data_IF_277952281166
#
_entry.id   IF_277952281166
#
_cell.length_a   1.000
_cell.length_b   1.000
_cell.length_c   1.000
_cell.angle_alpha   90.00
_cell.angle_beta   90.00
_cell.angle_gamma   90.00
#
_symmetry.space_group_name_H-M   'P 1'
#
loop_
_entity.id
_entity.type
_entity.pdbx_description
1 polymer ?
#
# COMPACT_ATOMS: atom_id res chain seq x y z
N UNK A 1 19.98 8.76 10.30
CA UNK A 1 18.98 8.34 9.57
C UNK A 1 18.43 9.64 8.96
N UNK A 2 18.80 10.19 8.89
CA UNK A 2 17.72 11.14 9.17
C UNK A 2 17.48 11.48 7.50
N UNK A 3 17.34 11.13 7.18
CA UNK A 3 16.86 11.90 6.03
C UNK A 3 16.14 12.39 5.83
N UNK A 4 15.55 12.25 6.11
CA UNK A 4 14.67 13.40 5.73
C UNK A 4 14.92 13.41 4.43
N UNK A 5 15.36 13.75 3.83
CA UNK A 5 15.05 13.87 2.75
C UNK A 5 14.15 13.48 1.83
N UNK A 6 14.57 12.43 1.90
CA UNK A 6 13.50 12.00 1.31
C UNK A 6 12.73 12.43 0.25
N UNK A 7 12.06 12.91 0.82
CA UNK A 7 11.27 13.14 0.25
C UNK A 7 11.07 12.89 -1.04
N UNK A 8 12.02 13.24 -1.65
CA UNK A 8 11.56 12.90 -2.80
C UNK A 8 11.02 11.85 -3.19
N UNK A 9 11.39 11.42 -3.13
CA UNK A 9 10.20 10.16 -3.00
C UNK A 9 9.14 10.54 -3.92
N UNK A 10 8.79 10.97 -2.92
CA UNK A 10 7.07 10.44 -3.26
C UNK A 10 6.85 10.25 -4.70
N UNK A 11 7.90 10.46 -4.92
CA UNK A 11 7.43 9.70 -5.75
C UNK A 11 6.87 9.22 -6.19
N UNK A 12 6.54 8.42 -5.77
CA UNK A 12 6.13 7.61 -6.14
C UNK A 12 4.81 7.63 -6.46
N UNK A 13 4.55 8.02 -6.18
CA UNK A 13 3.78 7.85 -6.50
C UNK A 13 2.82 6.91 -6.36
N UNK A 14 3.03 5.84 -6.11
CA UNK A 14 2.40 4.96 -6.22
C UNK A 14 1.56 5.28 -5.58
N UNK A 15 0.71 3.67 -5.57
CA UNK A 15 0.18 4.01 -5.04
C UNK A 15 0.29 4.38 -3.77
N UNK A 16 -0.02 4.21 -2.79
CA UNK A 16 -0.13 4.49 -1.64
C UNK A 16 0.84 5.61 -1.00
N UNK A 17 1.23 6.26 -1.87
CA UNK A 17 1.35 7.46 -1.55
C UNK A 17 0.86 8.21 -1.32
N UNK A 18 -0.20 8.31 -1.93
CA UNK A 18 -1.43 9.57 -1.70
C UNK A 18 -1.67 10.36 -0.24
N UNK A 19 -1.71 9.29 0.28
CA UNK A 19 -2.04 10.09 1.64
C UNK A 19 -0.79 10.74 2.29
N UNK A 20 -0.01 10.87 2.00
CA UNK A 20 1.11 10.33 3.07
C UNK A 20 1.91 11.15 2.47
N UNK A 21 2.55 12.83 3.28
CA UNK A 21 3.25 13.94 3.12
C UNK A 21 4.75 13.14 2.87
N UNK A 22 5.62 13.23 1.88
CA UNK A 22 7.03 12.98 1.30
C UNK A 22 7.68 13.72 2.61
N UNK A 23 7.11 14.53 3.23
CA UNK A 23 8.43 14.33 4.67
C UNK A 23 8.43 13.60 5.40
N UNK A 24 7.00 12.71 5.26
CA UNK A 24 7.44 11.55 6.46
C UNK A 24 7.91 10.55 5.55
N UNK A 25 8.10 9.98 5.25
CA UNK A 25 9.05 9.28 3.93
C UNK A 25 10.06 9.12 4.65
N UNK A 26 10.70 7.88 5.52
CA UNK A 26 11.61 7.64 6.05
C UNK A 26 12.92 7.11 5.26
N UNK A 27 13.95 7.64 5.12
CA UNK A 27 14.86 7.23 4.06
C UNK A 27 15.65 5.86 3.77
N UNK A 28 15.13 5.07 4.91
CA UNK A 28 15.22 3.71 4.86
C UNK A 28 14.65 2.82 3.94
N UNK A 29 13.09 3.16 4.31
CA UNK A 29 11.91 2.59 3.14
C UNK A 29 11.71 3.57 1.69
N UNK A 30 12.37 4.40 1.36
CA UNK A 30 12.74 4.63 0.51
C UNK A 30 13.53 3.97 -0.84
N UNK A 31 14.72 3.81 0.38
CA UNK A 31 15.51 3.04 -0.91
C UNK A 31 14.62 1.54 -0.98
N UNK A 32 13.85 1.07 0.35
CA UNK A 32 13.17 -0.04 -0.15
C UNK A 32 12.22 -0.23 -1.02
N UNK A 33 11.92 0.99 -1.14
CA UNK A 33 10.67 1.35 -2.18
C UNK A 33 11.13 1.51 -3.85
N UNK A 34 12.32 1.74 -4.03
CA UNK A 34 12.89 1.66 -5.43
C UNK A 34 13.35 0.19 -5.54
N UNK A 35 13.42 -1.02 -4.69
CA UNK A 35 13.24 -2.19 -4.88
C UNK A 35 11.84 -2.53 -5.60
N UNK A 36 11.39 -2.46 -5.16
CA UNK A 36 9.61 -2.81 -4.96
C UNK A 36 9.51 -1.84 -6.49
N UNK A 37 9.83 -0.96 -7.15
CA UNK A 37 9.58 -0.56 -8.29
C UNK A 37 10.32 -1.15 -9.40
N UNK A 38 11.55 -1.74 -8.93
CA UNK A 38 12.24 -2.57 -9.59
C UNK A 38 11.96 -3.61 -9.73
N UNK A 39 10.60 -4.22 -9.39
CA UNK A 39 10.09 -5.67 -9.08
C UNK A 39 10.93 -6.20 -8.53
N UNK A 40 12.14 -6.15 -7.37
CA UNK A 40 12.81 -7.27 -7.17
C UNK A 40 12.34 -7.07 -5.38
N UNK A 41 11.34 -7.76 -5.88
CA UNK A 41 10.42 -8.32 -4.87
C UNK A 41 10.71 -9.05 -3.50
N UNK A 42 11.61 -9.99 -3.77
CA UNK A 42 12.28 -10.92 -3.05
C UNK A 42 13.31 -10.03 -2.10
N UNK A 43 14.06 -9.31 -2.85
CA UNK A 43 15.09 -8.26 -2.21
C UNK A 43 14.23 -7.46 -1.04
N UNK A 44 13.26 -6.86 -1.51
CA UNK A 44 12.55 -5.94 -1.18
C UNK A 44 11.93 -6.49 0.28
N UNK A 45 11.46 -8.05 0.18
CA UNK A 45 10.58 -8.68 1.25
C UNK A 45 11.63 -8.54 2.23
N UNK A 46 13.12 -9.24 1.94
CA UNK A 46 13.92 -8.91 3.12
C UNK A 46 13.88 -8.06 3.95
N UNK A 47 13.86 -6.87 3.29
CA UNK A 47 14.31 -5.56 3.63
C UNK A 47 12.96 -5.03 4.51
N UNK A 48 12.02 -5.21 4.06
CA UNK A 48 10.56 -4.95 4.35
C UNK A 48 10.80 -5.27 5.69
N UNK A 49 10.75 -6.94 5.53
CA UNK A 49 10.42 -7.61 7.17
C UNK A 49 11.43 -6.93 8.46
N UNK A 50 12.85 -6.20 7.90
CA UNK A 50 13.46 -5.89 8.92
C UNK A 50 12.70 -4.32 9.29
N UNK A 51 12.44 -3.42 7.78
CA UNK A 51 11.62 -2.46 8.57
C UNK A 51 10.46 -2.50 9.26
N UNK A 52 9.56 -3.27 9.08
CA UNK A 52 8.48 -3.47 9.93
C UNK A 52 8.62 -3.56 11.54
N UNK A 53 9.54 -4.34 11.47
CA UNK A 53 10.27 -5.09 12.30
C UNK A 53 10.43 -3.34 13.56
N UNK A 54 11.99 -2.59 12.79
CA UNK A 54 12.01 -1.49 13.13
C UNK A 54 11.13 -0.46 13.61
N UNK A 55 10.32 -0.24 12.70
CA UNK A 55 9.68 0.34 12.68
C UNK A 55 7.96 0.34 12.55
N UNK A 56 7.70 -0.20 13.49
CA UNK A 56 6.07 -1.26 13.75
C UNK A 56 4.86 -0.31 13.78
N UNK A 57 5.01 0.89 13.86
CA UNK A 57 4.03 1.91 14.00
C UNK A 57 4.10 2.44 12.44
N UNK A 58 4.65 2.51 11.68
CA UNK A 58 4.50 2.75 10.21
C UNK A 58 3.78 2.32 9.62
N UNK A 59 2.43 2.99 9.29
CA UNK A 59 1.37 2.23 8.17
C UNK A 59 2.26 2.01 7.49
N UNK A 60 3.05 2.88 6.10
CA UNK A 60 3.46 3.00 4.92
C UNK A 60 4.28 1.37 5.22
N UNK A 61 5.32 1.20 6.02
CA UNK A 61 5.54 -0.32 5.76
C UNK A 61 4.88 -1.27 5.27
N UNK A 62 4.47 -1.17 6.96
CA UNK A 62 2.88 -2.38 6.35
C UNK A 62 2.56 -2.09 5.12
N UNK A 63 2.13 -0.98 4.56
CA UNK A 63 1.03 -1.34 3.36
C UNK A 63 2.77 -1.63 2.22
N UNK A 64 3.64 -1.48 1.99
CA UNK A 64 4.62 -2.35 1.28
C UNK A 64 4.85 -3.63 1.57
N UNK A 65 5.40 -4.42 2.17
CA UNK A 65 5.18 -5.29 2.71
C UNK A 65 3.95 -6.14 2.45
N UNK A 66 2.97 -5.57 2.59
CA UNK A 66 1.52 -6.50 1.91
C UNK A 66 1.65 -6.21 0.68
N UNK A 67 2.18 -5.06 -0.08
CA UNK A 67 1.99 -5.32 -1.30
C UNK A 67 3.08 -6.23 -2.32
N UNK A 68 4.42 -6.34 -1.78
CA UNK A 68 5.21 -6.74 -1.93
C UNK A 68 4.66 -8.83 -1.83
N UNK A 69 4.28 -9.01 -0.91
CA UNK A 69 3.62 -10.01 -0.52
C UNK A 69 2.48 -10.68 -1.45
N UNK A 70 1.85 -9.80 -1.58
CA UNK A 70 0.69 -9.78 -2.66
C UNK A 70 1.59 -10.36 -3.73
N UNK A 71 2.11 -9.50 -4.40
CA UNK A 71 3.12 -9.72 -5.77
C UNK A 71 3.80 -11.10 -5.76
N UNK A 72 4.01 -11.58 -4.94
CA UNK A 72 4.98 -12.78 -4.61
C UNK A 72 3.54 -13.89 -4.35
N UNK A 73 2.64 -13.77 -4.62
CA UNK A 73 1.30 -14.87 -4.13
C UNK A 73 1.07 -15.50 -3.04
N UNK A 74 1.80 -14.53 -1.83
CA UNK A 74 1.40 -15.26 -0.43
C UNK A 74 0.47 -14.38 0.15
N UNK A 75 -0.29 -14.35 -0.64
CA UNK A 75 -1.91 -13.62 -0.14
C UNK A 75 -2.50 -13.79 1.24
N UNK A 76 -2.23 -15.14 2.23
CA UNK A 76 -2.42 -14.95 3.48
C UNK A 76 -1.78 -13.81 4.46
N UNK A 77 -0.25 -13.55 3.80
CA UNK A 77 0.70 -12.50 4.47
C UNK A 77 0.11 -11.30 4.20
N UNK A 78 0.06 -11.04 2.79
CA UNK A 78 -0.52 -9.96 2.36
C UNK A 78 -1.95 -9.47 3.10
N UNK A 79 -2.59 -10.38 3.39
CA UNK A 79 -3.57 -9.40 4.55
C UNK A 79 -3.64 -9.27 5.52
N UNK A 80 -2.68 -10.29 6.22
CA UNK A 80 -2.35 -9.80 7.67
C UNK A 80 -1.59 -8.69 7.93
N UNK A 81 -0.65 -8.22 6.58
CA UNK A 81 0.04 -7.27 6.74
C UNK A 81 -0.51 -5.94 6.44
N UNK A 82 -1.51 -6.08 5.74
CA UNK A 82 -2.30 -4.70 5.12
C UNK A 82 -3.27 -4.39 6.67
N UNK A 83 -3.83 -5.35 7.36
CA UNK A 83 -4.97 -5.49 8.37
C UNK A 83 -3.69 -4.79 8.99
N UNK A 84 -2.61 -5.06 9.55
CA UNK A 84 -2.04 -4.33 10.75
C UNK A 84 -2.13 -2.36 10.12
N UNK A 85 -1.67 -2.66 9.24
CA UNK A 85 -1.15 -0.74 8.54
C UNK A 85 -2.73 -0.59 8.91
N UNK A 86 -3.91 -1.09 8.60
CA UNK A 86 -4.95 0.11 8.87
C UNK A 86 -5.24 0.28 10.13
N UNK A 87 -4.93 -1.11 11.04
CA UNK A 87 -5.25 -0.16 12.56
C UNK A 87 -4.39 0.43 12.50
N UNK A 88 -3.45 0.98 12.30
CA UNK A 88 -2.32 2.16 12.65
C UNK A 88 -3.27 3.28 12.05
N UNK A 89 -3.80 2.82 10.72
CA UNK A 89 -4.36 4.51 10.36
C UNK A 89 -5.28 3.75 9.36
N UNK A 90 -6.59 3.53 10.06
CA UNK A 90 -7.81 2.86 9.64
C UNK A 90 -8.09 4.10 7.89
N UNK A 91 -7.48 4.90 7.52
CA UNK A 91 -7.80 5.81 6.61
C UNK A 91 -6.49 6.03 5.39
N UNK A 92 -5.86 5.10 6.01
CA UNK A 92 -4.59 4.92 5.07
C UNK A 92 -5.23 4.77 3.27
N UNK A 93 -5.44 5.02 2.64
CA UNK A 93 -5.71 4.94 1.64
C UNK A 93 -4.99 4.16 0.41
N UNK A 94 -3.85 4.02 0.48
CA UNK A 94 -2.53 3.20 0.02
C UNK A 94 -3.34 1.98 0.23
N UNK A 95 -3.27 1.46 1.55
CA UNK A 95 -3.39 0.03 1.94
C UNK A 95 -4.85 -0.24 1.11
N UNK A 96 -6.12 1.07 1.35
CA UNK A 96 -7.44 0.50 0.79
C UNK A 96 -7.73 0.03 -0.12
N UNK A 97 -6.88 0.54 -0.94
CA UNK A 97 -6.78 0.53 -2.64
C UNK A 97 -6.20 -0.76 -2.69
N UNK A 98 -4.84 -1.21 -2.45
CA UNK A 98 -3.66 -2.69 -2.31
C UNK A 98 -4.70 -3.66 -2.17
N UNK A 99 -5.59 -3.08 -0.55
CA UNK A 99 -6.07 -4.32 -0.21
C UNK A 99 -7.90 -4.91 -0.84
N UNK A 100 -7.99 -3.80 -1.49
CA UNK A 100 -9.08 -3.79 -2.43
C UNK A 100 -8.84 -4.84 -3.17
N UNK A 101 -7.43 -4.86 -3.88
CA UNK A 101 -6.88 -5.43 -5.18
C UNK A 101 -7.15 -6.98 -4.47
N UNK A 102 -6.10 -7.10 -3.52
CA UNK A 102 -5.97 -8.30 -2.70
C UNK A 102 -7.58 -9.73 -3.11
N UNK A 103 -8.37 -8.43 -2.39
CA UNK A 103 -9.88 -9.06 -2.34
C UNK A 103 -10.39 -9.89 -3.50
N UNK A 104 -10.25 -8.32 -4.82
CA UNK A 104 -10.10 -8.76 -6.23
C UNK A 104 -9.26 -10.53 -6.50
N UNK A 105 -7.95 -10.33 -6.30
CA UNK A 105 -7.66 -11.52 -6.92
C UNK A 105 -7.85 -12.39 -6.08
N UNK A 106 -8.66 -12.60 -4.75
CA UNK A 106 -8.90 -13.67 -3.93
C UNK A 106 -10.33 -14.03 -3.55
N UNK A 107 -10.95 -13.51 -4.98
CA UNK A 107 -12.39 -13.56 -5.25
C UNK A 107 -13.45 -13.30 -4.34
N UNK A 108 -13.04 -12.38 -3.29
CA UNK A 108 -13.76 -11.34 -2.49
C UNK A 108 -14.24 -10.24 -2.67
N UNK A 109 -15.10 -9.92 -4.32
CA UNK A 109 -15.49 -9.01 -4.85
C UNK A 109 -15.97 -7.88 -3.72
N UNK A 110 -17.02 -8.78 -3.12
CA UNK A 110 -18.16 -7.54 -2.18
C UNK A 110 -16.96 -7.17 -1.34
N UNK A 111 -15.62 -7.84 -0.86
CA UNK A 111 -15.09 -6.65 0.27
C UNK A 111 -14.34 -5.61 -0.53
N UNK A 112 -14.32 -6.02 -1.85
CA UNK A 112 -13.22 -5.13 -2.62
C UNK A 112 -14.19 -3.72 -2.67
N UNK A 113 -15.47 -3.79 -2.80
CA UNK A 113 -16.94 -2.77 -3.07
C UNK A 113 -16.75 -2.00 -1.99
N UNK A 114 -16.87 -2.76 -0.67
CA UNK A 114 -16.73 -1.98 0.85
C UNK A 114 -15.41 -1.01 0.96
N UNK A 115 -14.52 -1.27 0.55
CA UNK A 115 -13.04 -0.77 0.49
C UNK A 115 -13.16 0.39 -0.51
N UNK A 116 -14.06 -0.13 -1.62
CA UNK A 116 -14.18 1.38 -2.72
C UNK A 116 -15.01 2.09 -2.10
N UNK A 117 -15.92 1.87 -1.41
CA UNK A 117 -17.06 3.15 -1.00
C UNK A 117 -16.17 3.77 0.51
N UNK A 118 -15.33 3.34 1.26
CA UNK A 118 -14.51 4.27 1.98
C UNK A 118 -13.64 4.94 1.49
N UNK A 119 -13.18 4.57 0.34
CA UNK A 119 -12.12 5.28 -0.37
C UNK A 119 -12.60 6.12 -0.90
N UNK A 120 -14.16 6.13 -1.35
CA UNK A 120 -15.07 7.01 -2.07
C UNK A 120 -15.38 8.11 -0.57
N UNK A 121 -16.06 7.87 0.61
CA UNK A 121 -16.18 8.53 1.65
C UNK A 121 -14.79 9.76 2.40
N UNK A 122 -13.61 9.45 1.80
CA UNK A 122 -12.16 9.42 1.92
C UNK A 122 -12.20 10.61 0.80
N UNK A 123 -12.90 10.60 -0.41
CA UNK A 123 -11.66 11.18 -1.54
C UNK A 123 -12.61 12.74 -1.16
N UNK A 124 -11.70 14.05 -1.69
CA UNK A 124 -12.42 15.48 -1.49
C UNK A 124 -12.22 15.46 -2.87
N UNK A 125 -11.08 15.05 -4.04
CA UNK A 125 -10.97 15.54 -5.60
C UNK A 125 -9.64 14.92 -5.88
N UNK A 126 -9.97 14.17 -6.77
CA UNK A 126 -9.01 12.98 -8.09
C UNK A 126 -8.60 12.26 -7.58
N UNK A 127 -9.11 11.41 -6.34
CA UNK A 127 -8.02 10.47 -5.64
C UNK A 127 -8.01 9.62 -6.63
N UNK A 128 -6.45 9.51 -6.62
CA UNK A 128 -5.85 8.16 -7.80
C UNK A 128 -6.40 6.72 -6.92
N UNK A 129 -6.18 6.71 -5.90
CA UNK A 129 -6.32 5.02 -5.33
C UNK A 129 -7.53 5.01 -5.49
N UNK A 130 -8.93 5.86 -5.37
CA UNK A 130 -10.09 5.49 -5.28
C UNK A 130 -10.62 5.25 -7.14
N UNK A 131 -9.60 5.93 -7.79
CA UNK A 131 -10.05 6.14 -9.00
C UNK A 131 -9.19 4.21 -9.75
N UNK A 132 -8.36 4.25 -9.10
CA UNK A 132 -7.72 2.96 -9.84
C UNK A 132 -8.80 1.83 -9.45
N UNK A 133 -9.05 1.46 -7.67
CA UNK A 133 -9.99 0.63 -7.19
C UNK A 133 -11.17 0.43 -8.21
N UNK A 134 -11.75 1.78 -8.45
CA UNK A 134 -12.89 1.47 -8.88
C UNK A 134 -12.54 1.11 -10.42
N UNK A 135 -11.99 1.68 -11.18
CA UNK A 135 -11.59 0.73 -12.24
C UNK A 135 -11.08 -0.50 -12.67
N UNK A 136 -10.61 -1.13 -11.43
CA UNK A 136 -10.34 -2.71 -11.49
C UNK A 136 -11.75 -3.35 -10.94
N UNK A 137 -12.17 -3.25 -10.17
CA UNK A 137 -13.70 -3.58 -9.78
C UNK A 137 -14.61 -3.43 -11.21
N UNK A 138 -14.92 -2.31 -11.62
CA UNK A 138 -15.62 -2.40 -13.04
C UNK A 138 -15.04 -3.36 -14.08
N UNK A 139 -13.54 -3.56 -14.47
CA UNK A 139 -13.26 -4.67 -15.32
C UNK A 139 -13.55 -5.38 -14.68
N UNK A 140 -13.90 -6.54 -13.43
CA UNK A 140 -14.54 -7.48 -13.48
C UNK A 140 -15.77 -7.57 -13.83
N UNK A 141 -16.99 -6.69 -13.97
CA UNK A 141 -18.24 -7.04 -14.61
C UNK A 141 -18.00 -6.96 -16.28
N UNK A 142 -16.88 -6.75 -16.66
CA UNK A 142 -16.84 -6.97 -18.22
C UNK A 142 -17.12 -8.11 -18.52
#
# INVERSE_FOLDING_TARGET
GSGGSGGSGGSGGSAGDGNVSSSNYNSDLAKIVIKVRNENFDGALVDLEQYVYENPNDANGWNYIGFVSRKLKNFDEAERYYAVGLEINPNHVGILEYQGELYIETNRLEMAEENLEKLNDLCIFNCTERNELRSLISSVYE
#
